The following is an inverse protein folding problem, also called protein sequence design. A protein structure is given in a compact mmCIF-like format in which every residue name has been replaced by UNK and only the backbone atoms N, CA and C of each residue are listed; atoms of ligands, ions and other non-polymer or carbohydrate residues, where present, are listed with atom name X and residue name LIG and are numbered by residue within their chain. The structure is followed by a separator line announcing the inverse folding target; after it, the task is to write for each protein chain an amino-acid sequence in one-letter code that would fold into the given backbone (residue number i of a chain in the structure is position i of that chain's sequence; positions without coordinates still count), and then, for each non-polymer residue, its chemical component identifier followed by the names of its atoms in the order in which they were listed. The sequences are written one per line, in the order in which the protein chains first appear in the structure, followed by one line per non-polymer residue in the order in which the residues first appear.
data_IF_267434117177
#
_entry.id   IF_267434117177
#
_cell.length_a   1.000
_cell.length_b   1.000
_cell.length_c   1.000
_cell.angle_alpha   90.00
_cell.angle_beta   90.00
_cell.angle_gamma   90.00
#
_symmetry.space_group_name_H-M   'P 1'
#
loop_
_entity.id
_entity.type
_entity.pdbx_description
1 polymer ?
#
# COMPACT_ATOMS: atom_id res chain seq x y z
N UNK A 1 -13.65 -2.00 24.60
CA UNK A 1 -13.13 -2.08 23.50
C UNK A 1 -11.81 -2.61 23.70
N UNK A 2 -11.51 -2.82 22.66
CA UNK A 2 -10.16 -3.31 22.66
C UNK A 2 -8.90 -1.75 22.47
N UNK A 3 -7.90 -1.89 23.28
CA UNK A 3 -7.44 -0.57 22.60
C UNK A 3 -6.05 -1.26 21.14
N UNK A 4 -6.18 -0.68 20.12
CA UNK A 4 -5.15 -0.49 19.50
C UNK A 4 -3.49 0.19 19.38
N UNK A 5 -2.39 -1.21 19.59
CA UNK A 5 -1.12 -0.34 20.02
C UNK A 5 -0.24 -0.68 18.51
N UNK A 6 0.46 0.45 18.19
CA UNK A 6 1.78 0.18 16.77
C UNK A 6 2.78 -0.69 17.85
N UNK A 7 3.04 -1.46 17.71
CA UNK A 7 4.58 -3.03 18.20
C UNK A 7 5.51 -2.08 17.43
N UNK A 8 5.57 -1.53 16.16
CA UNK A 8 6.49 -1.52 15.19
C UNK A 8 6.05 -1.23 14.17
N UNK A 9 7.25 -0.49 13.32
CA UNK A 9 7.01 0.37 12.06
C UNK A 9 8.47 0.39 11.30
N UNK A 10 8.35 0.01 9.75
CA UNK A 10 9.94 -0.12 9.48
C UNK A 10 9.28 0.84 7.53
N UNK A 11 10.25 0.42 7.07
CA UNK A 11 10.22 1.32 5.52
C UNK A 11 11.16 0.63 4.65
N UNK A 12 11.14 1.13 3.44
CA UNK A 12 12.46 0.78 2.36
C UNK A 12 12.84 2.31 2.64
N UNK A 13 14.35 2.77 1.89
CA UNK A 13 14.28 3.95 1.67
C UNK A 13 13.81 4.37 0.39
N UNK A 14 13.60 5.53 -0.23
CA UNK A 14 13.16 6.02 -1.48
C UNK A 14 13.73 6.29 -2.12
N UNK A 15 13.78 5.37 -3.32
CA UNK A 15 14.48 5.76 -4.67
C UNK A 15 13.97 6.52 -5.42
N UNK A 16 14.09 7.59 -6.39
CA UNK A 16 13.61 8.09 -7.18
C UNK A 16 12.86 7.36 -8.55
N UNK A 17 11.82 8.20 -8.22
CA UNK A 17 10.38 6.95 -9.65
C UNK A 17 10.65 7.77 -10.78
N UNK A 18 11.69 7.10 -11.01
CA UNK A 18 12.43 7.08 -12.78
C UNK A 18 13.28 6.03 -12.79
N UNK A 19 13.42 5.81 -14.44
CA UNK A 19 13.95 4.47 -14.85
C UNK A 19 15.27 4.70 -14.08
N UNK A 20 15.90 5.80 -13.86
CA UNK A 20 17.31 6.14 -13.21
C UNK A 20 17.70 5.97 -12.07
N UNK A 21 16.51 5.37 -11.41
CA UNK A 21 16.39 5.48 -9.84
C UNK A 21 17.06 4.00 -9.11
N UNK A 22 17.88 4.87 -7.64
CA UNK A 22 18.43 3.40 -7.38
C UNK A 22 17.41 1.93 -6.64
N UNK A 23 16.03 2.15 -6.94
CA UNK A 23 15.46 0.81 -6.55
C UNK A 23 14.09 0.67 -7.77
N UNK A 24 14.61 1.17 -9.05
CA UNK A 24 14.23 0.82 -10.30
C UNK A 24 14.14 -0.52 -10.65
N UNK A 25 15.09 -1.46 -10.10
CA UNK A 25 15.52 -2.81 -10.60
C UNK A 25 14.84 -3.79 -10.03
N UNK A 26 14.28 -3.05 -8.38
CA UNK A 26 13.74 -4.24 -7.39
C UNK A 26 11.75 -3.93 -8.31
N UNK A 27 11.50 -4.92 -8.04
CA UNK A 27 9.91 -4.86 -8.03
C UNK A 27 8.92 -4.74 -7.20
N UNK A 28 8.17 -4.42 -6.60
CA UNK A 28 7.36 -3.54 -5.65
C UNK A 28 6.95 -4.91 -5.28
N UNK A 29 6.67 -6.00 -5.73
CA UNK A 29 6.45 -7.30 -4.99
C UNK A 29 7.60 -7.24 -4.02
N UNK A 30 8.89 -7.44 -4.06
CA UNK A 30 10.22 -7.75 -3.64
C UNK A 30 10.52 -6.20 -2.73
N UNK A 31 10.22 -4.94 -2.90
CA UNK A 31 9.87 -4.37 -1.84
C UNK A 31 8.62 -4.33 -0.43
N UNK A 32 7.66 -4.94 -1.15
CA UNK A 32 6.79 -5.39 0.03
C UNK A 32 6.94 -6.57 1.19
N UNK A 33 7.91 -7.55 0.11
CA UNK A 33 8.35 -8.78 0.49
C UNK A 33 9.59 -8.58 1.56
N UNK A 34 10.58 -7.36 1.43
CA UNK A 34 11.35 -7.60 2.45
C UNK A 34 11.01 -6.61 3.64
N UNK A 35 9.58 -5.31 3.40
CA UNK A 35 9.38 -5.31 4.60
C UNK A 35 8.96 -6.05 5.29
N UNK A 36 7.94 -6.86 5.41
CA UNK A 36 7.24 -8.31 5.85
C UNK A 36 8.22 -8.77 6.18
N UNK A 37 9.50 -9.44 5.54
CA UNK A 37 10.53 -10.06 6.21
C UNK A 37 11.63 -9.47 7.37
N UNK A 38 11.74 -7.97 7.42
CA UNK A 38 12.80 -7.17 8.47
C UNK A 38 11.62 -7.47 9.54
N UNK A 39 10.39 -7.07 9.36
CA UNK A 39 8.82 -6.70 10.26
C UNK A 39 9.25 -7.66 11.32
N UNK A 40 8.90 -9.43 10.38
CA UNK A 40 9.20 -10.81 11.25
C UNK A 40 10.21 -11.11 12.08
N UNK A 41 11.56 -10.89 11.21
CA UNK A 41 12.98 -11.02 11.69
C UNK A 41 13.54 -10.04 13.23
N UNK A 42 13.41 -8.82 13.01
CA UNK A 42 13.25 -8.14 14.23
C UNK A 42 12.68 -8.73 15.01
N UNK A 43 11.84 -9.14 14.86
CA UNK A 43 10.55 -9.29 16.19
C UNK A 43 10.59 -10.44 16.77
N UNK A 44 11.17 -12.00 16.09
CA UNK A 44 11.04 -13.23 16.24
C UNK A 44 9.67 -13.51 16.27
N UNK A 45 8.60 -12.77 15.34
CA UNK A 45 7.12 -12.88 14.95
C UNK A 45 6.86 -13.94 14.49
N UNK A 46 6.09 -14.85 15.51
CA UNK A 46 4.93 -15.72 14.78
C UNK A 46 4.09 -15.03 14.35
N UNK A 47 4.34 -15.39 12.82
CA UNK A 47 3.25 -14.94 11.64
C UNK A 47 1.98 -15.86 11.36
N UNK A 48 2.05 -16.85 12.25
CA UNK A 48 0.25 -18.04 11.89
C UNK A 48 0.15 -16.89 13.19
N UNK A 49 -0.31 -15.77 14.04
CA UNK A 49 -0.74 -15.18 14.62
C UNK A 49 -1.21 -14.19 14.26
N UNK A 50 -0.47 -13.66 12.99
CA UNK A 50 -1.13 -12.47 12.21
C UNK A 50 -2.17 -13.11 11.39
N UNK A 51 -3.42 -12.28 12.10
CA UNK A 51 -4.70 -12.36 11.24
C UNK A 51 -4.78 -11.80 9.45
N UNK A 52 -4.53 -10.81 9.55
CA UNK A 52 -4.40 -10.11 8.23
C UNK A 52 -2.93 -8.89 8.02
N UNK A 53 -3.09 -8.46 6.19
CA UNK A 53 -2.21 -7.70 6.25
C UNK A 53 -2.44 -7.33 5.27
N UNK A 54 -2.54 -5.89 5.52
CA UNK A 54 -3.37 -4.86 4.67
C UNK A 54 -2.44 -3.95 4.11
N UNK A 55 -2.26 -3.72 2.39
CA UNK A 55 -1.30 -3.08 1.66
C UNK A 55 -2.03 -2.22 1.28
N UNK A 56 -1.56 -0.16 1.26
CA UNK A 56 -1.91 0.38 0.18
C UNK A 56 -1.33 0.36 -0.62
N UNK A 57 -1.88 0.39 -2.33
CA UNK A 57 -1.38 0.64 -3.41
C UNK A 57 -2.37 0.73 -4.11
N UNK A 58 -1.80 2.23 -4.97
CA UNK A 58 -2.77 3.07 -5.70
C UNK A 58 -2.66 2.92 -7.02
N UNK A 59 -1.79 2.04 -7.59
CA UNK A 59 -1.59 1.57 -8.78
C UNK A 59 -1.61 -0.33 -9.31
N UNK A 60 -2.54 -0.77 -8.66
CA UNK A 60 -2.29 -2.55 -8.74
C UNK A 60 -2.73 -2.98 -9.72
N UNK A 61 -2.38 -2.54 -10.75
CA UNK A 61 -1.93 -3.45 -12.34
C UNK A 61 -0.05 -3.92 -12.44
N UNK A 62 -0.19 -5.08 -13.21
CA UNK A 62 1.15 -5.41 -13.42
C UNK A 62 1.76 -6.47 -12.52
N UNK A 63 3.00 -5.69 -12.24
CA UNK A 63 3.74 -6.36 -11.00
C UNK A 63 3.34 -6.03 -9.73
N UNK A 64 2.19 -4.84 -9.61
CA UNK A 64 1.44 -4.63 -8.41
C UNK A 64 -0.32 -5.11 -7.81
N UNK A 65 -0.13 -5.67 -9.22
CA UNK A 65 -1.91 -6.23 -9.82
C UNK A 65 -2.31 -7.55 -8.72
N UNK A 66 -2.93 -8.44 -9.17
CA UNK A 66 -3.48 -9.84 -8.17
C UNK A 66 -3.37 -9.53 -7.13
N UNK A 67 -4.07 -9.06 -5.74
CA UNK A 67 -3.62 -8.66 -4.84
C UNK A 67 -2.12 -8.60 -4.08
N UNK A 68 -1.44 -7.34 -4.22
CA UNK A 68 0.08 -7.75 -3.70
C UNK A 68 0.82 -7.82 -2.33
N UNK A 69 -0.43 -7.67 -1.68
CA UNK A 69 -0.66 -7.74 0.17
C UNK A 69 -0.34 -9.55 0.30
N UNK A 70 -1.64 -10.13 -0.48
CA UNK A 70 -1.38 -11.69 -0.05
C UNK A 70 -0.02 -12.22 -0.66
N UNK A 71 -0.09 -11.98 -2.10
CA UNK A 71 1.36 -12.19 -2.80
C UNK A 71 2.32 -11.95 -2.18
N UNK A 72 2.87 -10.97 -1.43
CA UNK A 72 3.95 -10.39 -0.34
C UNK A 72 3.92 -11.42 0.87
N UNK A 73 2.71 -11.44 1.49
CA UNK A 73 2.98 -12.42 2.83
C UNK A 73 3.06 -13.18 2.34
N UNK A 74 2.66 -14.45 1.43
CA UNK A 74 3.89 -15.51 0.52
C UNK A 74 4.78 -15.78 0.14
N UNK A 75 5.26 -14.34 -0.13
CA UNK A 75 6.94 -14.53 -1.00
C UNK A 75 7.56 -13.99 0.31
N UNK A 76 7.25 -13.34 1.70
CA UNK A 76 8.19 -13.48 2.59
C UNK A 76 8.20 -14.58 3.49
N UNK A 77 7.42 -15.70 3.08
CA UNK A 77 7.46 -16.77 3.84
C UNK A 77 6.43 -16.94 4.82
N UNK A 78 5.57 -16.17 5.37
CA UNK A 78 4.87 -16.23 6.17
C UNK A 78 4.16 -16.83 5.94
N UNK A 79 3.12 -17.43 6.92
CA UNK A 79 2.28 -18.65 7.38
C UNK A 79 1.20 -18.46 6.46
N UNK A 80 0.92 -19.60 5.86
CA UNK A 80 -0.12 -19.88 4.74
C UNK A 80 -1.81 -19.03 5.66
N UNK A 81 -2.17 -18.82 6.73
CA UNK A 81 -3.08 -18.88 7.64
C UNK A 81 -3.17 -17.81 7.45
N UNK A 82 -2.07 -16.73 7.42
CA UNK A 82 -2.28 -15.10 7.51
C UNK A 82 -2.85 -14.66 5.99
N UNK A 83 -4.07 -13.84 6.71
CA UNK A 83 -5.04 -13.14 5.08
C UNK A 83 -3.90 -12.08 4.43
N UNK A 84 -4.17 -11.51 3.13
CA UNK A 84 -4.15 -10.64 2.56
C UNK A 84 -4.77 -9.59 2.04
N UNK A 85 -4.69 -8.59 2.17
CA UNK A 85 -5.76 -7.67 1.46
C UNK A 85 -5.10 -6.15 0.75
N UNK A 86 -5.04 -5.59 -0.54
CA UNK A 86 -4.97 -4.85 -1.45
C UNK A 86 -5.58 -3.41 -0.88
N UNK A 87 -5.69 -2.12 -0.94
CA UNK A 87 -6.57 -1.33 -1.04
C UNK A 87 -5.79 -0.25 -1.58
N UNK A 88 -7.06 0.63 -1.87
CA UNK A 88 -6.93 1.79 -3.27
C UNK A 88 -7.32 3.02 -2.21
N UNK A 89 -6.97 4.35 -1.59
CA UNK A 89 -7.71 5.61 -1.17
C UNK A 89 -6.66 6.47 -1.98
N UNK A 90 -6.06 6.38 -3.04
CA UNK A 90 -5.41 7.23 -3.56
C UNK A 90 -4.04 7.56 -2.63
N UNK A 91 -3.41 8.60 -2.42
CA UNK A 91 -2.11 9.08 -1.58
C UNK A 91 -2.51 8.37 -0.27
N UNK A 92 -3.73 8.59 0.27
CA UNK A 92 -3.80 8.03 1.64
C UNK A 92 -3.86 6.30 1.76
N UNK A 93 -3.48 5.98 0.64
CA UNK A 93 -3.81 3.90 1.11
C UNK A 93 -3.06 3.40 1.87
N UNK A 94 -1.72 3.95 1.79
CA UNK A 94 -0.58 3.24 3.65
C UNK A 94 -1.24 4.08 4.82
N UNK A 95 -2.00 4.66 5.12
CA UNK A 95 -2.75 5.45 5.84
C UNK A 95 -3.60 4.53 6.50
N UNK A 96 -4.67 4.92 5.40
CA UNK A 96 -6.04 4.04 5.35
C UNK A 96 -5.77 2.53 5.65
N UNK A 97 -4.45 1.77 5.54
CA UNK A 97 -4.10 0.04 5.86
C UNK A 97 -4.13 0.45 6.96
N UNK A 98 -3.63 1.17 8.04
CA UNK A 98 -3.21 1.33 9.00
C UNK A 98 -4.46 1.64 9.80
N UNK A 99 -4.90 2.71 10.03
CA UNK A 99 -6.37 2.51 9.90
C UNK A 99 -7.35 1.71 10.21
N UNK A 100 -7.53 0.72 8.97
CA UNK A 100 -8.40 -0.77 8.96
C UNK A 100 -7.67 -1.42 9.98
N UNK A 101 -6.74 -1.98 9.61
CA UNK A 101 -5.76 -2.83 10.66
C UNK A 101 -6.45 -2.52 12.53
N UNK A 102 -5.79 -1.02 12.52
CA UNK A 102 -6.53 -0.63 13.91
C UNK A 102 -7.81 -0.94 14.75
N UNK A 103 -8.67 -0.75 12.73
CA UNK A 103 -10.40 -1.02 13.19
C UNK A 103 -10.42 -2.45 14.07
N UNK A 104 -9.81 -3.43 12.87
CA UNK A 104 -9.98 -4.87 13.20
C UNK A 104 -9.39 -5.05 14.61
N UNK A 105 -8.41 -4.84 14.93
CA UNK A 105 -8.08 -4.90 16.24
C UNK A 105 -9.37 -4.46 17.57
N UNK A 106 -9.21 -3.39 17.01
CA UNK A 106 -10.67 -2.62 18.09
C UNK A 106 -11.46 -3.41 18.32
N UNK A 107 -12.36 -3.76 16.86
CA UNK A 107 -13.71 -4.87 17.21
C UNK A 107 -13.28 -5.71 17.48
N UNK A 108 -12.13 -6.72 17.89
CA UNK A 108 -11.89 -7.98 18.12
C UNK A 108 -12.25 -8.89 16.39
N UNK A 109 -11.90 -8.35 15.69
CA UNK A 109 -11.73 -9.28 14.32
C UNK A 109 -10.60 -9.61 13.89
N UNK A 110 -9.16 -8.77 14.72
CA UNK A 110 -8.09 -9.30 14.69
C UNK A 110 -7.18 -9.52 16.05
N UNK A 111 -6.66 -10.19 16.54
CA UNK A 111 -5.48 -10.09 17.03
C UNK A 111 -4.46 -9.28 16.82
N UNK A 112 -3.71 -9.68 15.82
CA UNK A 112 -2.83 -9.09 15.54
C UNK A 112 -3.41 -8.58 13.62
N UNK A 113 -2.74 -7.24 13.35
CA UNK A 113 -2.72 -7.10 11.97
C UNK A 113 -1.49 -6.11 11.68
N UNK A 114 -1.07 -6.51 10.44
CA UNK A 114 -0.14 -5.28 9.43
C UNK A 114 -1.17 -4.25 8.58
N UNK A 115 -0.61 -3.19 8.82
CA UNK A 115 -0.93 -1.89 7.81
C UNK A 115 0.04 -1.25 7.34
N UNK A 116 -0.05 -1.02 6.02
CA UNK A 116 1.16 -0.13 5.34
C UNK A 116 0.77 -0.16 3.96
N UNK A 117 1.86 -0.39 3.10
CA UNK A 117 1.70 0.16 1.30
C UNK A 117 2.66 -0.17 0.83
N UNK A 118 2.62 -0.17 -0.52
CA UNK A 118 4.08 -0.39 -1.09
C UNK A 118 3.56 0.24 -2.46
N UNK A 119 4.31 0.71 -3.08
CA UNK A 119 4.43 1.79 -4.49
C UNK A 119 5.84 1.62 -5.01
N UNK A 120 5.78 1.15 -7.09
CA UNK A 120 6.91 0.81 -7.29
C UNK A 120 6.68 2.14 -8.44
N UNK A 121 6.39 3.14 -8.44
CA UNK A 121 6.19 3.97 -9.37
C UNK A 121 7.40 4.44 -10.75
N UNK A 122 8.65 3.78 -10.58
CA UNK A 122 9.37 3.44 -11.27
C UNK A 122 9.27 2.77 -12.30
N UNK A 123 8.36 1.87 -11.96
CA UNK A 123 8.27 0.60 -12.84
C UNK A 123 6.75 0.75 -13.38
N UNK A 124 5.74 0.93 -12.17
CA UNK A 124 4.47 1.59 -12.43
C UNK A 124 4.35 2.50 -12.50
N UNK A 125 4.25 3.24 -14.05
CA UNK A 125 3.69 4.94 -13.18
C UNK A 125 2.22 5.35 -12.80
N UNK A 126 2.76 5.90 -12.04
CA UNK A 126 1.15 6.96 -11.89
C UNK A 126 0.26 7.06 -12.92
N UNK A 127 -1.59 6.73 -12.87
CA UNK A 127 -2.53 6.41 -13.69
C UNK A 127 -2.43 5.05 -14.81
N UNK A 128 -0.91 4.27 -14.39
CA UNK A 128 -1.61 2.81 -15.20
C UNK A 128 -2.74 2.30 -14.79
N UNK A 129 -2.96 2.24 -13.90
CA UNK A 129 -4.49 1.74 -13.69
C UNK A 129 -5.72 2.24 -14.20
N UNK A 130 -5.48 2.92 -15.04
CA UNK A 130 -6.96 3.90 -15.61
C UNK A 130 -7.81 4.74 -14.34
N UNK A 131 -9.07 4.54 -14.98
CA UNK A 131 -9.89 4.61 -14.27
C UNK A 131 -11.20 5.88 -14.47
N UNK A 132 -12.13 5.78 -14.11
CA UNK A 132 -13.33 6.19 -14.58
C UNK A 132 -13.39 7.64 -14.29
N UNK A 133 -13.07 8.34 -13.49
CA UNK A 133 -12.63 9.97 -13.07
C UNK A 133 -12.01 10.34 -13.81
N UNK A 134 -11.00 9.98 -14.25
CA UNK A 134 -10.14 11.24 -15.80
C UNK A 134 -9.82 10.58 -16.67
N UNK A 135 -10.99 9.33 -17.32
CA UNK A 135 -10.86 8.83 -18.20
C UNK A 135 -11.95 9.06 -19.21
N UNK A 136 -13.39 9.07 -18.11
CA UNK A 136 -14.49 8.62 -19.08
C UNK A 136 -15.50 10.17 -19.32
N UNK A 137 -14.69 10.43 -20.11
CA UNK A 137 -15.17 12.38 -20.10
C UNK A 137 -16.99 12.44 -19.34
N UNK A 138 -17.91 11.74 -19.65
CA UNK A 138 -19.18 11.87 -18.49
C UNK A 138 -18.93 12.00 -17.20
N UNK A 139 -17.60 11.27 -16.66
CA UNK A 139 -17.25 11.68 -15.41
C UNK A 139 -16.17 12.66 -15.33
N UNK A 140 -14.89 13.13 -16.25
CA UNK A 140 -14.42 13.95 -15.55
C UNK A 140 -14.94 15.33 -15.77
N UNK A 141 -15.90 15.59 -17.12
CA UNK A 141 -16.29 16.89 -17.50
C UNK A 141 -17.46 17.32 -15.99
N UNK A 142 -17.80 16.14 -15.49
CA UNK A 142 -19.18 16.57 -14.54
C UNK A 142 -18.47 16.56 -13.53
N UNK A 143 -17.74 15.74 -12.92
CA UNK A 143 -16.52 16.23 -11.68
C UNK A 143 -15.76 17.17 -11.97
N UNK A 144 -15.38 18.45 -13.10
CA UNK A 144 -14.01 19.27 -13.24
C UNK A 144 -13.18 18.32 -13.14
N UNK A 145 -12.66 17.14 -13.32
CA UNK A 145 -11.40 16.72 -13.41
C UNK A 145 -10.55 17.08 -13.72
N UNK A 146 -9.12 17.66 -12.37
CA UNK A 146 -7.97 18.72 -12.34
C UNK A 146 -6.65 17.77 -12.16
N UNK A 147 -5.52 18.07 -12.24
CA UNK A 147 -4.25 17.59 -12.63
C UNK A 147 -3.74 18.06 -10.88
N UNK A 148 -3.33 17.38 -10.10
CA UNK A 148 -3.31 17.50 -8.76
C UNK A 148 -2.51 18.97 -8.38
N UNK A 149 -1.46 18.96 -9.48
CA UNK A 149 -0.18 20.18 -9.81
C UNK A 149 -1.29 21.67 -9.61
N UNK A 150 -2.00 21.22 -10.90
CA UNK A 150 -3.05 22.46 -10.87
C UNK A 150 -3.31 23.37 -9.72
N UNK A 151 -3.62 22.75 -9.13
CA UNK A 151 -4.94 22.65 -7.99
C UNK A 151 -3.63 23.41 -6.96
N UNK A 152 -2.20 22.48 -6.51
CA UNK A 152 -1.60 22.79 -5.92
C UNK A 152 -1.18 24.42 -6.14
N UNK A 153 -0.94 24.89 -7.25
CA UNK A 153 -0.31 25.93 -7.83
C UNK A 153 -1.40 27.39 -7.44
N UNK A 154 -2.97 26.62 -7.79
CA UNK A 154 -4.28 27.53 -7.80
C UNK A 154 -3.70 27.80 -6.08
N UNK A 155 -3.88 26.97 -4.97
CA UNK A 155 -3.34 27.43 -3.68
C UNK A 155 -2.56 28.28 -3.63
N UNK A 156 -1.29 28.06 -4.22
CA UNK A 156 -0.34 28.84 -3.88
C UNK A 156 -0.20 30.67 -4.62
N UNK A 157 -0.81 30.79 -5.77
CA UNK A 157 -1.07 31.89 -6.43
C UNK A 157 -2.43 33.11 -5.23
N UNK A 158 -3.29 32.61 -4.57
CA UNK A 158 -3.83 33.30 -3.50
C UNK A 158 -3.34 34.00 -2.20
#
# INVERSE_FOLDING_TARGET
MADAYIYDAVRTPRGKGKKDGSLHEITGLSLATQVLEALRDRNGLDTSKVDDVILGCVTPVGEQGADIARTAVLNAGWSQYTAGVQINRFCASGLEAVNMAAAKVKSGEADFAVGGGVEAMSRVPMGSDGGAWPVDPSSAFSTYFVPQGVSADMIASK
#
